data_IF_145370085300
#
_entry.id   IF_145370085300
#
_cell.length_a   1.000
_cell.length_b   1.000
_cell.length_c   1.000
_cell.angle_alpha   90.00
_cell.angle_beta   90.00
_cell.angle_gamma   90.00
#
_symmetry.space_group_name_H-M   'P 1'
#
loop_
_entity.id
_entity.type
_entity.pdbx_description
1 polymer ?
#
# COMPACT_ATOMS: atom_id res chain seq x y z
N UNK A 1 8.54 7.82 28.62
CA UNK A 1 9.08 7.62 27.24
C UNK A 1 9.68 6.43 27.49
N UNK A 2 9.18 5.15 27.45
CA UNK A 2 10.22 3.96 27.45
C UNK A 2 11.53 3.99 26.02
N UNK A 3 12.51 3.64 26.20
CA UNK A 3 13.56 3.84 25.57
C UNK A 3 12.63 3.41 23.95
N UNK A 4 12.49 3.67 22.60
CA UNK A 4 11.62 3.11 22.02
C UNK A 4 13.17 2.44 21.27
N UNK A 5 13.24 0.97 21.18
CA UNK A 5 14.41 0.08 21.13
C UNK A 5 14.67 0.27 19.57
N UNK A 6 15.47 0.63 19.04
CA UNK A 6 15.45 0.74 17.29
C UNK A 6 14.74 -0.73 16.57
N UNK A 7 14.44 -1.46 16.88
CA UNK A 7 14.03 -2.76 16.78
C UNK A 7 12.17 -2.32 16.65
N UNK A 8 11.63 -1.88 18.11
CA UNK A 8 10.34 -1.07 17.58
C UNK A 8 10.02 -0.20 17.02
N UNK A 9 10.99 0.98 16.79
CA UNK A 9 10.44 2.24 15.68
C UNK A 9 10.51 1.34 14.75
N UNK A 10 11.34 -0.16 14.00
CA UNK A 10 11.10 -0.54 12.63
C UNK A 10 9.74 -0.94 12.54
N UNK A 11 9.57 -2.07 13.51
CA UNK A 11 8.41 -2.27 14.11
C UNK A 11 7.08 -1.44 13.40
N UNK A 12 6.97 -0.20 14.46
CA UNK A 12 5.75 0.78 14.08
C UNK A 12 6.05 1.49 12.04
N UNK A 13 7.39 1.42 12.15
CA UNK A 13 7.14 1.80 10.40
C UNK A 13 6.74 0.44 9.53
N UNK A 14 7.00 0.13 9.48
CA UNK A 14 6.57 -1.31 8.77
C UNK A 14 5.21 -1.74 8.77
N UNK A 15 4.50 -1.48 10.22
CA UNK A 15 3.08 -1.68 10.95
C UNK A 15 2.47 -0.62 10.58
N UNK A 16 3.02 0.74 10.22
CA UNK A 16 2.27 1.97 9.93
C UNK A 16 2.25 1.72 7.91
N UNK A 17 3.49 1.17 7.64
CA UNK A 17 3.45 1.39 6.16
C UNK A 17 2.05 0.01 5.70
N UNK A 18 2.20 -1.11 6.26
CA UNK A 18 1.24 -2.36 6.06
C UNK A 18 0.20 -2.14 5.90
N UNK A 19 -0.23 -1.29 7.64
CA UNK A 19 -1.83 -0.57 7.60
C UNK A 19 -2.31 0.36 6.49
N UNK A 20 -1.21 1.30 6.28
CA UNK A 20 -2.15 2.53 5.02
C UNK A 20 -2.17 1.47 3.60
N UNK A 21 -1.18 0.61 3.22
CA UNK A 21 -1.18 -0.15 2.12
C UNK A 21 -2.57 -1.32 2.79
N UNK A 22 -2.85 -1.78 3.62
CA UNK A 22 -4.72 -2.13 3.76
C UNK A 22 -5.20 -1.58 3.91
N UNK A 23 -5.45 -0.42 4.17
CA UNK A 23 -6.33 0.87 4.31
C UNK A 23 -6.58 1.27 2.73
N UNK A 24 -5.71 1.70 1.55
CA UNK A 24 -5.65 1.93 0.23
C UNK A 24 -6.66 1.30 -0.69
N UNK A 25 -5.59 -0.35 -0.76
CA UNK A 25 -5.49 -1.15 -1.57
C UNK A 25 -5.99 -2.34 -1.32
N UNK A 26 -6.01 -2.67 -0.08
CA UNK A 26 -6.91 -4.29 0.40
C UNK A 26 -8.57 -3.94 -0.11
N UNK A 27 -8.81 -5.33 -0.32
CA UNK A 27 -10.26 -5.37 -0.92
C UNK A 27 -10.98 -5.23 0.47
N UNK A 28 -10.34 -6.17 1.41
CA UNK A 28 -11.46 -6.02 2.82
C UNK A 28 -11.86 -4.68 2.93
N UNK A 29 -11.00 -3.51 2.53
CA UNK A 29 -11.69 -1.81 3.09
C UNK A 29 -12.43 -1.94 1.89
N UNK A 30 -13.13 -2.73 0.60
CA UNK A 30 -13.84 -2.15 -0.07
C UNK A 30 -15.33 -2.10 0.21
N UNK A 31 -15.77 -2.18 1.59
CA UNK A 31 -17.06 -2.00 2.23
C UNK A 31 -16.51 -0.84 2.68
N UNK A 32 -15.49 -0.38 2.79
CA UNK A 32 -15.73 1.05 3.81
C UNK A 32 -15.70 1.94 2.55
N UNK A 33 -14.78 1.28 0.92
CA UNK A 33 -14.95 2.39 -0.04
C UNK A 33 -15.75 2.44 -0.99
N UNK A 34 -16.54 1.65 -1.19
CA UNK A 34 -17.97 1.40 -1.83
C UNK A 34 -18.73 3.05 -1.55
N UNK A 35 -18.80 3.31 0.08
CA UNK A 35 -20.23 4.56 0.21
C UNK A 35 -19.29 5.94 -0.17
N UNK A 36 -18.68 5.86 0.09
CA UNK A 36 -16.96 6.80 -0.57
C UNK A 36 -16.53 7.08 -2.26
N UNK A 37 -17.30 5.65 -2.82
CA UNK A 37 -16.56 6.43 -4.01
C UNK A 37 -17.75 6.63 -5.15
N UNK A 38 -18.29 7.12 -5.56
CA UNK A 38 -19.31 7.38 -6.52
C UNK A 38 -18.98 6.82 -7.87
N UNK A 39 -19.66 5.83 -8.59
CA UNK A 39 -19.01 5.63 -9.45
C UNK A 39 -19.71 6.36 -10.95
N UNK A 40 -18.82 7.57 -11.14
CA UNK A 40 -19.09 8.16 -12.50
C UNK A 40 -19.23 7.70 -13.79
N UNK A 41 -20.13 7.22 -14.52
CA UNK A 41 -19.76 6.94 -16.20
C UNK A 41 -19.23 8.01 -16.75
N UNK A 42 -18.16 8.10 -17.77
CA UNK A 42 -17.53 9.37 -18.13
C UNK A 42 -17.68 8.53 -19.60
N UNK A 43 -18.18 9.06 -20.51
CA UNK A 43 -18.70 8.68 -21.78
C UNK A 43 -17.01 9.29 -22.42
N UNK A 44 -15.81 8.33 -23.21
CA UNK A 44 -14.85 8.82 -23.67
C UNK A 44 -15.40 9.57 -24.96
N UNK A 45 -14.32 10.35 -25.78
CA UNK A 45 -14.86 10.42 -27.27
C UNK A 45 -15.40 9.90 -27.78
N UNK A 46 -14.31 8.40 -27.88
CA UNK A 46 -14.98 6.99 -28.37
C UNK A 46 -16.24 6.47 -28.42
N UNK A 47 -17.38 7.09 -27.41
CA UNK A 47 -18.63 6.15 -26.78
C UNK A 47 -17.91 5.36 -26.17
N UNK A 48 -16.91 4.91 -25.29
CA UNK A 48 -16.90 3.55 -24.37
C UNK A 48 -17.08 4.14 -23.11
N UNK A 49 -18.08 3.47 -22.39
CA UNK A 49 -18.22 3.88 -21.09
C UNK A 49 -17.28 3.43 -20.35
N UNK A 50 -16.65 4.44 -19.88
CA UNK A 50 -15.34 3.73 -18.62
C UNK A 50 -15.94 4.74 -17.14
N UNK A 51 -16.36 3.15 -16.38
CA UNK A 51 -16.85 3.41 -15.16
C UNK A 51 -15.67 3.70 -14.14
N UNK A 52 -15.48 5.16 -14.28
CA UNK A 52 -14.21 5.36 -13.38
C UNK A 52 -14.98 5.75 -11.57
N UNK A 53 -14.02 5.18 -10.96
CA UNK A 53 -14.62 5.58 -9.63
C UNK A 53 -14.25 6.85 -9.31
N UNK A 54 -15.42 7.38 -8.91
CA UNK A 54 -14.85 8.75 -8.66
C UNK A 54 -15.15 9.57 -6.84
N UNK A 55 -14.37 9.97 -6.10
CA UNK A 55 -14.56 10.31 -4.72
C UNK A 55 -15.61 10.86 -4.40
N UNK A 56 -16.22 10.73 -4.14
CA UNK A 56 -17.93 11.37 -3.75
C UNK A 56 -17.85 12.19 -2.11
N UNK A 57 -17.08 12.33 -1.49
CA UNK A 57 -16.39 12.60 -0.07
C UNK A 57 -15.26 12.77 0.74
N UNK A 58 -14.73 14.00 1.16
CA UNK A 58 -14.07 14.40 1.46
C UNK A 58 -13.03 13.09 2.24
N UNK A 59 -13.34 12.00 2.84
CA UNK A 59 -13.17 11.12 3.35
C UNK A 59 -12.63 10.23 2.20
N UNK A 60 -13.17 9.70 1.00
CA UNK A 60 -13.11 9.25 0.02
C UNK A 60 -11.50 9.79 -1.23
N UNK A 61 -11.12 11.27 -0.66
CA UNK A 61 -10.07 12.22 -1.17
C UNK A 61 -8.69 12.08 -0.31
N UNK A 62 -9.41 11.79 0.94
CA UNK A 62 -8.00 11.55 1.80
C UNK A 62 -7.17 10.05 1.57
N UNK A 63 -8.50 8.67 1.41
CA UNK A 63 -8.14 7.43 1.27
C UNK A 63 -7.86 7.12 -0.32
N UNK A 64 -8.06 8.25 -1.42
CA UNK A 64 -7.31 8.71 -2.57
C UNK A 64 -5.29 8.96 -2.59
N UNK A 65 -5.46 9.57 -1.56
CA UNK A 65 -4.25 10.11 -1.33
C UNK A 65 -3.44 8.99 -0.35
N UNK A 66 -2.41 8.38 -0.85
CA UNK A 66 -1.23 7.10 -0.14
C UNK A 66 -0.75 7.69 1.19
N UNK A 67 -0.29 9.40 1.21
CA UNK A 67 0.42 9.81 1.70
C UNK A 67 -0.43 10.32 3.02
N UNK A 68 -1.42 10.73 2.54
CA UNK A 68 -2.26 11.30 4.02
C UNK A 68 -3.40 9.92 4.65
N UNK A 69 -3.06 8.99 3.84
CA UNK A 69 -3.82 7.67 4.51
C UNK A 69 -2.20 7.71 5.67
N UNK A 70 -1.27 7.23 4.69
CA UNK A 70 -0.11 6.96 5.93
C UNK A 70 0.03 7.50 7.09
N UNK A 71 0.02 9.34 6.62
CA UNK A 71 0.08 10.08 7.89
C UNK A 71 -1.03 9.68 8.97
N UNK A 72 -2.15 9.29 8.41
CA UNK A 72 -3.53 8.95 9.19
C UNK A 72 -3.07 7.82 10.36
N UNK A 73 -2.70 7.13 9.42
CA UNK A 73 -2.52 5.41 9.77
C UNK A 73 -0.97 5.48 11.01
N UNK A 74 -0.05 6.54 10.73
CA UNK A 74 0.96 6.52 11.83
C UNK A 74 0.71 6.95 13.04
N UNK A 75 -0.11 8.23 12.86
CA UNK A 75 -1.38 8.53 14.12
C UNK A 75 -1.99 7.67 14.88
N UNK A 76 -2.43 7.31 14.55
CA UNK A 76 -3.28 6.38 14.83
C UNK A 76 -2.48 4.92 15.36
N UNK A 77 -1.72 4.52 14.76
CA UNK A 77 -0.35 3.40 15.36
C UNK A 77 -0.23 3.93 16.89
N UNK A 78 0.35 5.35 16.71
CA UNK A 78 1.55 5.69 17.42
C UNK A 78 0.40 6.29 18.82
N UNK A 79 -1.22 6.56 18.30
CA UNK A 79 -1.97 6.86 19.19
C UNK A 79 -2.40 5.61 20.02
N UNK A 80 -2.63 4.37 19.73
CA UNK A 80 -2.48 3.06 19.81
C UNK A 80 -1.85 2.84 20.92
N UNK A 81 -0.70 3.17 20.57
CA UNK A 81 0.81 2.37 21.07
C UNK A 81 0.60 3.35 22.52
N UNK A 82 0.22 4.38 22.81
CA UNK A 82 0.51 5.40 23.76
C UNK A 82 -0.97 5.01 25.02
N UNK A 83 -2.36 5.09 24.13
CA UNK A 83 -3.52 4.71 25.31
C UNK A 83 -3.67 3.10 25.41
N UNK A 84 -3.52 2.61 24.45
CA UNK A 84 -3.88 1.28 24.47
C UNK A 84 -2.54 0.08 24.13
N UNK A 85 -1.35 0.28 24.93
CA UNK A 85 -0.17 -1.11 24.75
C UNK A 85 -1.07 -2.09 24.76
N UNK A 86 -1.50 -2.44 25.59
CA UNK A 86 -2.34 -4.24 25.78
C UNK A 86 -2.45 -4.42 24.41
N UNK A 87 -3.34 -4.21 23.97
CA UNK A 87 -3.85 -4.39 22.30
C UNK A 87 -3.06 -4.04 20.86
N UNK A 88 -2.22 -2.58 20.99
CA UNK A 88 -1.42 -2.10 20.13
C UNK A 88 -0.06 -2.75 20.06
N UNK A 89 -0.01 -3.46 20.85
CA UNK A 89 1.84 -3.89 21.01
C UNK A 89 1.77 -5.19 19.69
N UNK A 90 0.47 -6.26 20.04
CA UNK A 90 0.73 -6.80 19.50
C UNK A 90 0.28 -7.21 17.94
N UNK A 91 -0.62 -6.25 17.31
CA UNK A 91 -1.20 -5.26 16.34
C UNK A 91 0.07 -4.77 15.81
N UNK A 92 0.89 -4.36 16.08
CA UNK A 92 1.70 -3.78 15.29
C UNK A 92 3.30 -5.07 15.01
N UNK A 93 2.96 -5.87 16.37
CA UNK A 93 3.90 -7.14 15.97
C UNK A 93 3.66 -7.62 14.64
N UNK A 94 2.47 -8.19 14.62
CA UNK A 94 1.67 -8.71 13.33
C UNK A 94 1.34 -8.11 11.84
N UNK A 95 1.50 -6.78 12.32
CA UNK A 95 1.24 -5.59 10.79
C UNK A 95 2.88 -5.41 10.41
N UNK A 96 3.78 -5.46 11.61
CA UNK A 96 4.97 -5.38 10.83
C UNK A 96 5.72 -6.42 10.39
N UNK A 97 5.24 -7.97 10.53
CA UNK A 97 5.88 -9.13 9.81
C UNK A 97 4.97 -9.00 8.82
N UNK A 98 3.82 -8.52 8.23
CA UNK A 98 2.78 -8.81 7.25
C UNK A 98 3.76 -7.50 6.27
N UNK A 99 4.22 -6.29 6.71
CA UNK A 99 5.09 -5.33 6.10
C UNK A 99 6.10 -6.05 5.55
N UNK A 100 6.98 -6.49 6.55
CA UNK A 100 8.12 -7.15 6.02
C UNK A 100 8.03 -8.27 5.06
N UNK A 101 7.00 -9.10 5.17
CA UNK A 101 6.52 -10.10 4.08
C UNK A 101 6.65 -9.10 2.87
N UNK A 102 5.70 -8.38 2.86
CA UNK A 102 5.12 -7.55 1.31
C UNK A 102 6.18 -6.92 0.99
N UNK A 103 7.55 -6.38 1.86
CA UNK A 103 8.62 -5.81 0.93
C UNK A 103 9.68 -6.75 0.42
N UNK A 104 9.49 -8.13 1.15
CA UNK A 104 10.67 -8.95 0.19
C UNK A 104 9.66 -9.37 -0.62
N UNK A 105 8.29 -9.94 -1.12
CA UNK A 105 7.93 -10.07 -2.17
C UNK A 105 8.07 -9.03 -3.14
N UNK A 106 8.10 -8.06 -3.05
CA UNK A 106 8.45 -6.77 -3.89
C UNK A 106 9.64 -6.99 -4.48
N UNK A 107 10.51 -7.29 -3.59
CA UNK A 107 12.21 -7.15 -3.88
C UNK A 107 12.30 -8.08 -4.71
N UNK A 108 11.40 -9.95 -4.51
CA UNK A 108 11.79 -10.75 -5.36
C UNK A 108 11.28 -10.41 -6.59
N UNK A 109 10.38 -9.88 -6.73
CA UNK A 109 9.38 -9.42 -8.27
C UNK A 109 9.84 -8.59 -8.47
N UNK A 110 10.54 -7.63 -8.23
CA UNK A 110 11.70 -6.20 -8.93
C UNK A 110 12.62 -7.71 -9.61
N UNK A 111 13.44 -8.11 -8.91
CA UNK A 111 14.67 -9.12 -9.10
C UNK A 111 14.02 -10.22 -10.10
N UNK A 112 13.52 -10.77 -10.01
CA UNK A 112 12.57 -11.10 -11.41
C UNK A 112 12.18 -10.66 -12.83
N UNK A 113 11.92 -9.02 -12.60
CA UNK A 113 11.40 -8.80 -13.71
C UNK A 113 12.88 -8.36 -14.70
N UNK A 114 14.15 -7.73 -13.94
CA UNK A 114 15.49 -7.29 -13.80
C UNK A 114 15.95 -8.97 -14.84
N UNK A 115 15.93 -9.83 -14.54
CA UNK A 115 16.32 -10.37 -15.56
C UNK A 115 15.57 -10.93 -16.65
N UNK A 116 14.59 -11.06 -16.34
CA UNK A 116 13.27 -10.52 -17.69
C UNK A 116 13.94 -9.64 -19.24
N UNK A 117 14.05 -8.36 -18.48
CA UNK A 117 14.37 -7.30 -18.99
C UNK A 117 15.92 -7.50 -19.60
N UNK A 118 17.02 -8.20 -18.81
CA UNK A 118 18.32 -8.56 -19.12
C UNK A 118 18.01 -10.38 -20.58
N UNK A 119 17.48 -10.73 -20.16
CA UNK A 119 17.25 -11.50 -21.29
C UNK A 119 17.32 -11.53 -22.25
N UNK A 120 15.85 -10.64 -22.29
CA UNK A 120 15.46 -9.93 -23.84
C UNK A 120 16.32 -9.11 -24.39
N UNK A 121 17.31 -8.17 -24.10
CA UNK A 121 18.69 -7.50 -23.86
C UNK A 121 19.26 -8.55 -24.84
N UNK A 122 19.71 -9.60 -24.13
CA UNK A 122 20.60 -10.66 -24.10
C UNK A 122 20.47 -11.32 -25.95
N UNK A 123 18.65 -11.56 -25.99
CA UNK A 123 18.36 -11.81 -27.38
C UNK A 123 18.32 -10.99 -28.72
N UNK A 124 17.91 -9.32 -27.86
CA UNK A 124 18.38 -8.92 -29.01
C UNK A 124 19.81 -8.74 -29.43
N UNK A 125 20.51 -8.79 -28.43
CA UNK A 125 22.17 -8.45 -29.07
C UNK A 125 22.13 -9.81 -29.60
N UNK A 126 21.81 -10.85 -29.62
CA UNK A 126 22.03 -11.93 -30.29
C UNK A 126 21.89 -12.04 -32.09
N UNK A 127 20.64 -11.25 -31.75
CA UNK A 127 19.61 -11.34 -33.05
C UNK A 127 20.92 -10.21 -34.28
N UNK A 128 21.67 -9.30 -33.69
CA UNK A 128 22.42 -7.81 -34.13
C UNK A 128 23.33 -8.69 -34.74
N UNK A 129 24.02 -9.95 -33.92
CA UNK A 129 25.23 -10.32 -34.34
C UNK A 129 25.35 -11.32 -35.99
N UNK A 130 23.63 -11.99 -36.06
CA UNK A 130 23.59 -12.61 -37.05
C UNK A 130 23.33 -11.95 -38.44
#
# INVERSE_FOLDING_TARGET
MDRLSFLTFIMLILASYRLTHLIVFDKITEFIRKPFMKKKRIVDQNGHVDEKSVPASNFGYMLNCYWCAGVWCAILIGLGYLFLPRIAIPLIFILAIAGAQAILETAVGVGVKLIDVLKSLQTMMNDKKS
#
